data_IF_871881980183
#
_entry.id   IF_871881980183
#
_cell.length_a   1.000
_cell.length_b   1.000
_cell.length_c   1.000
_cell.angle_alpha   90.00
_cell.angle_beta   90.00
_cell.angle_gamma   90.00
#
_symmetry.space_group_name_H-M   'P 1'
#
loop_
_entity.id
_entity.type
_entity.pdbx_description
1 polymer ?
#
# COMPACT_ATOMS: atom_id res chain seq x y z
N UNK A 1 -18.37 -46.06 -5.92
CA UNK A 1 -18.69 -44.59 -5.38
C UNK A 1 -18.03 -43.52 -6.18
N UNK A 2 -19.05 -43.20 -7.51
CA UNK A 2 -18.93 -42.19 -8.22
C UNK A 2 -18.45 -41.09 -7.64
N UNK A 3 -16.99 -40.24 -8.15
CA UNK A 3 -16.49 -39.48 -8.26
C UNK A 3 -17.15 -38.02 -8.73
N UNK A 4 -18.55 -37.73 -7.97
CA UNK A 4 -19.03 -36.22 -8.28
C UNK A 4 -18.47 -35.61 -8.88
N UNK A 5 -18.62 -35.16 -10.37
CA UNK A 5 -17.80 -34.10 -10.99
C UNK A 5 -18.16 -33.04 -10.46
N UNK A 6 -17.43 -32.32 -9.28
CA UNK A 6 -17.18 -31.14 -8.37
C UNK A 6 -17.16 -29.93 -9.70
N UNK A 7 -18.42 -29.43 -9.89
CA UNK A 7 -19.02 -28.36 -10.75
C UNK A 7 -17.59 -26.97 -10.55
N UNK A 8 -16.38 -26.86 -11.41
CA UNK A 8 -15.76 -25.78 -11.48
C UNK A 8 -16.47 -24.87 -10.75
N UNK A 9 -15.64 -23.66 -10.15
CA UNK A 9 -16.38 -23.09 -9.10
C UNK A 9 -16.18 -21.24 -10.41
N UNK A 10 -17.69 -20.74 -11.05
CA UNK A 10 -17.69 -19.46 -11.48
C UNK A 10 -16.75 -18.63 -10.35
N UNK A 11 -16.15 -17.77 -10.97
CA UNK A 11 -15.34 -16.53 -10.58
C UNK A 11 -15.69 -15.24 -11.68
N UNK A 12 -16.16 -14.39 -10.66
CA UNK A 12 -15.71 -12.99 -11.25
C UNK A 12 -14.57 -12.42 -10.79
N UNK A 13 -14.25 -11.79 -11.93
CA UNK A 13 -12.66 -11.25 -11.63
C UNK A 13 -12.48 -9.75 -12.54
N UNK A 14 -12.08 -8.66 -11.37
CA UNK A 14 -11.20 -7.52 -12.42
C UNK A 14 -10.71 -7.88 -13.39
N UNK A 15 -10.68 -7.31 -14.06
CA UNK A 15 -10.15 -7.77 -15.56
C UNK A 15 -8.62 -6.74 -16.01
N UNK A 16 -8.69 -5.59 -14.50
CA UNK A 16 -7.39 -5.20 -14.47
C UNK A 16 -6.53 -5.47 -13.73
N UNK A 17 -6.48 -6.90 -13.11
CA UNK A 17 -5.94 -7.35 -12.35
C UNK A 17 -4.42 -8.19 -12.83
N UNK A 18 -3.26 -7.76 -12.99
CA UNK A 18 -2.33 -7.92 -13.66
C UNK A 18 -1.81 -9.24 -13.26
N UNK A 19 -1.49 -9.99 -14.64
CA UNK A 19 -0.96 -11.24 -14.70
C UNK A 19 -1.96 -12.00 -14.47
N UNK A 20 -3.25 -12.53 -14.35
CA UNK A 20 -4.08 -13.08 -13.38
C UNK A 20 -4.63 -14.01 -14.82
N UNK A 21 -5.28 -13.80 -15.84
CA UNK A 21 -5.34 -14.28 -17.47
C UNK A 21 -4.80 -15.75 -17.25
N UNK A 22 -5.34 -16.59 -17.66
CA UNK A 22 -4.49 -17.66 -18.00
C UNK A 22 -4.26 -18.84 -16.75
N UNK A 23 -3.94 -18.18 -15.80
CA UNK A 23 -3.59 -19.17 -13.89
C UNK A 23 -5.29 -18.92 -13.17
N UNK A 24 -6.33 -17.69 -13.51
CA UNK A 24 -7.44 -17.97 -12.60
C UNK A 24 -8.45 -19.13 -13.06
N UNK A 25 -7.97 -19.31 -14.39
CA UNK A 25 -8.57 -20.81 -15.20
C UNK A 25 -8.27 -22.16 -14.61
N UNK A 26 -7.31 -22.25 -14.13
CA UNK A 26 -6.54 -23.24 -12.83
C UNK A 26 -7.59 -23.65 -12.35
N UNK A 27 -8.48 -22.47 -11.66
CA UNK A 27 -9.63 -22.94 -10.30
C UNK A 27 -10.54 -23.13 -10.61
N UNK A 28 -11.34 -22.24 -11.82
CA UNK A 28 -12.61 -22.32 -11.86
C UNK A 28 -12.81 -21.50 -13.59
N UNK A 29 -14.36 -21.56 -14.16
CA UNK A 29 -14.64 -20.79 -14.97
C UNK A 29 -14.45 -19.52 -14.49
N UNK A 30 -13.84 -18.57 -15.51
CA UNK A 30 -13.76 -17.52 -15.13
C UNK A 30 -14.21 -16.48 -16.38
N UNK A 31 -14.70 -14.83 -15.66
CA UNK A 31 -15.64 -14.40 -15.94
C UNK A 31 -14.62 -12.64 -15.58
N UNK A 32 -14.10 -12.08 -16.77
CA UNK A 32 -13.39 -10.55 -16.46
C UNK A 32 -14.48 -9.84 -16.81
N UNK A 33 -14.44 -8.74 -15.82
CA UNK A 33 -15.08 -7.32 -16.34
C UNK A 33 -14.54 -6.30 -15.54
N UNK A 34 -14.60 -4.95 -16.09
CA UNK A 34 -14.34 -3.68 -15.37
C UNK A 34 -14.58 -3.81 -14.06
N UNK A 35 -13.39 -3.37 -12.56
CA UNK A 35 -13.73 -3.86 -11.33
C UNK A 35 -14.56 -2.76 -10.87
N UNK A 36 -15.10 -1.88 -11.39
CA UNK A 36 -16.14 -0.66 -11.29
C UNK A 36 -16.95 -1.12 -11.79
N UNK A 37 -17.53 -1.27 -12.65
CA UNK A 37 -18.87 -2.16 -13.67
C UNK A 37 -19.49 -3.51 -13.22
N UNK A 38 -18.46 -4.31 -12.21
CA UNK A 38 -19.33 -5.25 -11.32
C UNK A 38 -20.50 -5.04 -11.04
N UNK A 39 -21.54 -5.64 -11.57
CA UNK A 39 -23.06 -5.86 -10.95
C UNK A 39 -23.81 -6.71 -10.22
N UNK A 40 -24.64 -6.47 -9.15
CA UNK A 40 -25.18 -7.80 -8.61
C UNK A 40 -26.09 -8.75 -9.37
N UNK A 41 -26.24 -8.38 -10.93
CA UNK A 41 -26.64 -9.37 -11.89
C UNK A 41 -25.31 -10.45 -12.45
N UNK A 42 -24.06 -9.87 -12.75
CA UNK A 42 -23.16 -10.25 -12.80
C UNK A 42 -22.43 -11.35 -12.06
N UNK A 43 -22.62 -10.91 -10.90
CA UNK A 43 -22.27 -12.02 -9.47
C UNK A 43 -23.31 -13.01 -9.27
N UNK A 44 -24.70 -13.05 -9.52
CA UNK A 44 -26.11 -13.62 -9.37
C UNK A 44 -25.52 -15.33 -9.06
N UNK A 45 -24.75 -16.01 -9.67
CA UNK A 45 -24.93 -17.37 -10.45
C UNK A 45 -22.91 -17.74 -10.07
N UNK A 46 -22.55 -16.53 -9.38
CA UNK A 46 -20.93 -16.61 -9.09
C UNK A 46 -20.40 -17.26 -7.84
N UNK A 47 -19.68 -18.10 -7.41
CA UNK A 47 -18.90 -18.51 -6.38
C UNK A 47 -17.91 -17.85 -6.02
N UNK A 48 -17.53 -17.21 -6.77
CA UNK A 48 -16.19 -16.20 -5.81
C UNK A 48 -15.84 -14.67 -6.63
N UNK A 49 -15.14 -14.12 -6.65
CA UNK A 49 -15.41 -13.21 -6.57
C UNK A 49 -13.20 -12.58 -6.31
N UNK A 50 -12.58 -11.79 -7.57
CA UNK A 50 -11.16 -11.63 -7.21
C UNK A 50 -11.80 -9.90 -8.06
N UNK A 51 -11.10 -9.12 -6.70
CA UNK A 51 -10.93 -7.89 -6.68
C UNK A 51 -9.89 -6.89 -6.60
N UNK A 52 -9.90 -6.13 -7.35
CA UNK A 52 -9.13 -4.56 -6.83
C UNK A 52 -10.19 -3.65 -5.72
N UNK A 53 -9.51 -2.32 -5.42
CA UNK A 53 -10.10 -1.08 -4.87
C UNK A 53 -10.87 -0.55 -5.56
N UNK A 54 -11.29 -0.96 -6.96
CA UNK A 54 -12.41 -0.26 -7.55
C UNK A 54 -13.80 -0.95 -7.40
N UNK A 55 -13.69 -2.25 -6.86
CA UNK A 55 -15.13 -2.97 -6.58
C UNK A 55 -15.50 -2.99 -4.93
N UNK A 56 -16.46 -1.62 -5.01
CA UNK A 56 -17.19 -2.32 -3.23
C UNK A 56 -17.56 -3.50 -2.88
N UNK A 57 -17.17 -3.89 -2.39
CA UNK A 57 -17.96 -5.45 -1.60
C UNK A 57 -18.32 -5.57 -0.61
N UNK A 58 -19.72 -5.16 -0.54
CA UNK A 58 -20.78 -5.15 0.83
C UNK A 58 -22.02 -5.57 0.46
N UNK A 59 -22.98 -5.35 1.14
CA UNK A 59 -24.85 -5.52 0.68
C UNK A 59 -24.99 -5.21 -0.42
N UNK A 60 -24.53 -3.96 -1.04
CA UNK A 60 -25.36 -3.50 -2.20
C UNK A 60 -25.36 -4.12 -3.13
N UNK A 61 -23.54 -5.05 -3.33
CA UNK A 61 -23.29 -5.67 -4.13
C UNK A 61 -23.66 -7.47 -4.23
N UNK A 62 -23.29 -7.75 -2.81
CA UNK A 62 -23.47 -9.58 -2.45
C UNK A 62 -24.54 -10.19 -1.95
N UNK A 63 -25.50 -9.15 -1.53
CA UNK A 63 -26.58 -10.06 -1.13
C UNK A 63 -27.29 -10.30 -1.70
N UNK A 64 -28.14 -11.32 -1.89
CA UNK A 64 -28.64 -12.40 -2.66
C UNK A 64 -28.25 -13.31 -3.72
N UNK A 65 -26.71 -13.31 -3.59
CA UNK A 65 -25.88 -13.76 -4.79
C UNK A 65 -25.27 -14.90 -4.19
N UNK A 66 -24.81 -16.09 -5.11
CA UNK A 66 -24.27 -17.19 -5.18
C UNK A 66 -23.16 -17.21 -4.70
N UNK A 67 -21.90 -15.39 -3.86
CA UNK A 67 -20.64 -15.78 -3.67
C UNK A 67 -20.55 -16.47 -2.12
N UNK A 68 -19.25 -16.99 -2.11
CA UNK A 68 -19.12 -17.84 -1.05
C UNK A 68 -17.24 -17.19 -0.59
N UNK A 69 -17.13 -16.21 -1.77
CA UNK A 69 -15.42 -15.99 -0.70
C UNK A 69 -15.40 -14.99 -2.02
N UNK A 70 -14.03 -13.82 -1.49
CA UNK A 70 -13.93 -12.61 -1.85
C UNK A 70 -12.66 -12.37 -1.61
N UNK A 71 -11.89 -12.50 -2.99
CA UNK A 71 -10.28 -11.97 -2.91
C UNK A 71 -10.24 -10.50 -3.25
N UNK A 72 -8.96 -9.98 -2.87
CA UNK A 72 -8.60 -8.87 -3.07
C UNK A 72 -7.13 -8.46 -3.45
N UNK A 73 -6.52 -8.79 -4.41
CA UNK A 73 -4.84 -8.44 -4.65
C UNK A 73 -4.72 -7.28 -4.56
N UNK A 74 -5.08 -6.95 -3.50
CA UNK A 74 -4.69 -5.57 -3.01
C UNK A 74 -3.64 -5.87 -1.18
N UNK A 75 -3.24 -5.11 -0.66
CA UNK A 75 -3.34 -5.04 0.73
C UNK A 75 -4.67 -4.48 1.70
N UNK A 76 -4.66 -2.89 1.04
CA UNK A 76 -5.67 -2.29 1.92
C UNK A 76 -7.19 -3.29 1.05
N UNK A 77 -7.81 -3.42 2.17
CA UNK A 77 -9.08 -3.84 2.21
C UNK A 77 -10.74 -2.80 2.64
N UNK A 78 -10.04 -1.90 2.59
CA UNK A 78 -11.12 -0.72 2.98
C UNK A 78 -12.05 -0.60 1.84
N UNK A 79 -12.24 -1.12 0.71
CA UNK A 79 -13.62 -1.43 -0.26
C UNK A 79 -14.05 -2.78 0.16
N UNK A 80 -13.54 -3.62 0.68
CA UNK A 80 -14.68 -4.82 1.66
C UNK A 80 -15.29 -4.38 2.70
N UNK A 81 -16.65 -4.74 3.05
CA UNK A 81 -17.39 -4.52 4.22
C UNK A 81 -17.38 -5.87 5.01
N UNK A 82 -16.05 -5.92 5.51
CA UNK A 82 -15.55 -7.71 6.04
C UNK A 82 -16.77 -7.63 6.94
N UNK A 83 -17.15 -6.91 8.05
CA UNK A 83 -18.30 -6.94 9.08
C UNK A 83 -19.32 -7.90 8.40
N UNK A 84 -19.90 -7.15 7.15
CA UNK A 84 -20.93 -7.69 6.15
C UNK A 84 -21.07 -8.90 6.02
N UNK A 85 -19.98 -9.01 5.49
CA UNK A 85 -19.06 -10.61 4.54
C UNK A 85 -19.00 -11.16 5.82
N UNK A 86 -18.85 -11.31 6.97
CA UNK A 86 -18.70 -12.12 8.08
C UNK A 86 -19.89 -12.54 8.89
N UNK A 87 -20.99 -11.39 8.86
CA UNK A 87 -22.06 -11.82 9.18
C UNK A 87 -23.36 -12.87 8.27
N UNK A 88 -22.64 -12.99 7.02
CA UNK A 88 -23.16 -13.28 6.03
C UNK A 88 -22.54 -14.82 5.30
N UNK A 89 -21.72 -15.26 6.47
CA UNK A 89 -20.73 -16.51 5.61
C UNK A 89 -19.79 -16.24 4.83
N UNK A 90 -19.71 -15.29 3.98
CA UNK A 90 -18.72 -14.77 3.27
C UNK A 90 -17.39 -14.78 3.18
N UNK A 91 -17.00 -15.99 3.15
CA UNK A 91 -15.29 -15.76 3.20
C UNK A 91 -14.31 -14.38 2.46
N UNK A 92 -13.50 -14.28 3.09
CA UNK A 92 -12.50 -13.62 1.94
C UNK A 92 -10.75 -13.31 2.37
N UNK A 93 -9.89 -13.14 1.73
CA UNK A 93 -8.70 -12.83 1.95
C UNK A 93 -8.78 -11.60 1.13
N UNK A 94 -7.09 -10.60 1.79
CA UNK A 94 -6.44 -9.90 0.79
C UNK A 94 -5.21 -10.27 0.82
N UNK A 95 -4.48 -9.44 0.05
CA UNK A 95 -2.93 -9.68 -0.03
C UNK A 95 -1.90 -9.02 0.34
N UNK A 96 -1.76 -9.80 2.04
CA UNK A 96 -0.57 -8.43 3.14
C UNK A 96 0.55 -8.40 2.93
N UNK A 97 1.31 -7.42 2.76
CA UNK A 97 2.62 -7.42 2.39
C UNK A 97 3.19 -7.65 1.07
N UNK A 98 2.25 -7.67 -0.34
CA UNK A 98 2.32 -8.06 -1.31
C UNK A 98 3.51 -6.93 -1.85
N UNK A 99 3.03 -5.74 -1.63
CA UNK A 99 3.85 -4.48 -1.59
C UNK A 99 5.17 -3.92 -1.28
N UNK A 100 5.34 -4.35 -0.05
CA UNK A 100 6.05 -3.97 1.20
C UNK A 100 7.65 -3.85 0.77
N UNK A 101 8.05 -4.73 -0.50
CA UNK A 101 9.45 -4.31 -1.05
C UNK A 101 9.12 -2.71 -1.50
N UNK A 102 8.01 -2.73 -2.36
CA UNK A 102 7.75 -1.45 -3.48
C UNK A 102 8.20 -0.04 -2.87
N UNK A 103 7.27 -0.12 -1.25
CA UNK A 103 7.18 1.01 -0.71
C UNK A 103 8.94 0.98 0.67
N UNK A 104 9.17 -0.23 0.78
CA UNK A 104 11.00 -0.03 0.96
C UNK A 104 11.68 0.61 0.36
N UNK A 105 11.90 0.18 -1.10
CA UNK A 105 12.47 0.95 -2.12
C UNK A 105 11.57 2.10 -2.51
N UNK A 106 10.91 2.71 -1.99
CA UNK A 106 10.45 4.13 -2.34
C UNK A 106 10.93 4.90 -1.22
N UNK A 107 10.62 4.40 -0.23
CA UNK A 107 10.86 4.96 1.07
C UNK A 107 12.71 5.28 1.06
N UNK A 108 13.62 4.26 0.03
CA UNK A 108 14.71 4.47 0.45
C UNK A 108 15.24 5.20 -0.34
N UNK A 109 14.78 5.35 -1.63
CA UNK A 109 14.72 6.34 -3.05
C UNK A 109 14.43 7.81 -2.71
N UNK A 110 13.29 7.92 -1.64
CA UNK A 110 12.93 9.19 -1.45
C UNK A 110 14.53 9.93 -0.68
N UNK A 111 14.35 8.82 0.46
CA UNK A 111 15.50 9.95 1.51
C UNK A 111 16.89 10.11 0.98
N UNK A 112 17.26 9.26 -0.65
CA UNK A 112 18.39 9.22 -1.09
C UNK A 112 18.35 10.60 -2.33
N UNK A 113 16.99 10.88 -2.35
CA UNK A 113 16.71 11.55 -3.38
C UNK A 113 16.57 12.89 -2.94
N UNK A 114 16.31 12.82 -1.81
CA UNK A 114 16.52 14.68 -0.46
C UNK A 114 18.39 14.65 -0.05
N UNK A 115 18.88 13.93 -0.58
CA UNK A 115 20.57 13.35 -0.14
C UNK A 115 20.86 13.16 1.14
N UNK A 116 20.11 12.53 1.97
CA UNK A 116 19.93 12.22 3.59
C UNK A 116 21.36 10.97 3.77
N UNK A 117 21.82 11.31 4.38
CA UNK A 117 22.86 10.46 5.09
C UNK A 117 22.67 9.39 6.02
N UNK A 118 21.89 7.95 5.91
CA UNK A 118 21.89 7.25 6.39
C UNK A 118 22.06 6.80 8.04
N UNK A 119 23.54 6.57 7.71
CA UNK A 119 24.49 5.86 8.70
C UNK A 119 24.54 6.52 9.81
N UNK A 120 23.95 6.24 10.88
CA UNK A 120 24.06 6.39 12.10
C UNK A 120 23.14 6.97 12.57
N UNK A 121 22.04 7.64 11.74
CA UNK A 121 20.48 8.15 11.39
C UNK A 121 19.68 7.61 12.86
N UNK A 122 18.58 7.83 13.27
CA UNK A 122 17.82 7.24 13.87
C UNK A 122 16.29 7.16 13.24
N UNK A 123 15.97 6.21 12.89
CA UNK A 123 14.27 6.30 11.91
C UNK A 123 13.32 5.48 12.98
N UNK A 124 12.32 6.39 13.03
CA UNK A 124 11.21 5.58 13.63
C UNK A 124 9.90 5.34 12.79
N UNK A 125 9.76 3.92 13.04
CA UNK A 125 8.99 3.21 12.13
C UNK A 125 7.59 3.23 13.20
N UNK A 126 6.60 4.19 12.26
CA UNK A 126 5.18 3.97 13.18
C UNK A 126 4.52 3.55 12.18
N UNK A 127 3.99 2.02 13.00
CA UNK A 127 3.30 1.10 12.25
C UNK A 127 4.08 0.12 11.78
N UNK A 128 4.49 -0.81 12.85
CA UNK A 128 5.71 -1.68 12.24
C UNK A 128 5.18 -3.31 11.86
N UNK A 129 3.68 -2.88 11.09
CA UNK A 129 3.62 -3.86 10.32
C UNK A 129 4.49 -4.73 9.23
N UNK A 130 3.91 -5.01 8.59
CA UNK A 130 4.34 -5.97 7.08
C UNK A 130 5.35 -5.12 6.33
N UNK A 131 4.64 -4.23 6.07
CA UNK A 131 5.17 -3.01 5.24
C UNK A 131 5.96 -2.51 6.35
N UNK A 132 5.80 -2.17 7.12
CA UNK A 132 6.85 -0.88 8.36
C UNK A 132 7.53 -1.60 8.35
N UNK A 133 7.68 -3.27 9.02
CA UNK A 133 8.96 -4.20 9.15
C UNK A 133 10.16 -4.33 8.16
N UNK A 134 9.42 -3.96 6.92
CA UNK A 134 10.55 -4.23 5.63
C UNK A 134 11.06 -3.11 5.55
N UNK A 135 10.46 -1.96 6.22
CA UNK A 135 11.34 -0.37 5.17
C UNK A 135 11.91 -0.58 7.27
N UNK A 136 11.57 -1.10 8.09
CA UNK A 136 12.86 -0.81 8.94
C UNK A 136 14.04 -1.66 8.56
N UNK A 137 13.74 -2.71 8.08
CA UNK A 137 14.83 -3.75 7.92
C UNK A 137 16.01 -3.34 6.54
N UNK A 138 14.81 -2.14 5.47
CA UNK A 138 15.87 -1.37 4.33
C UNK A 138 16.83 -0.67 5.38
N UNK A 139 16.30 -0.13 6.52
CA UNK A 139 16.66 1.13 6.74
C UNK A 139 18.07 1.16 7.78
N UNK A 140 17.31 -0.10 8.60
CA UNK A 140 18.91 -1.01 9.32
C UNK A 140 19.94 -1.66 8.42
N UNK A 141 19.69 -2.00 7.06
CA UNK A 141 20.76 -2.38 6.40
C UNK A 141 21.52 -1.01 5.37
N UNK A 142 21.12 0.43 5.67
CA UNK A 142 21.26 1.07 4.84
C UNK A 142 22.51 1.92 6.22
N UNK A 143 22.72 1.83 7.50
CA UNK A 143 23.35 2.41 8.70
C UNK A 143 22.15 2.75 9.88
N UNK A 144 20.60 3.30 9.30
CA UNK A 144 20.05 3.83 10.49
C UNK A 144 20.29 2.57 12.09
N UNK A 145 19.60 3.23 12.78
CA UNK A 145 19.20 2.63 14.37
C UNK A 145 18.17 3.10 13.83
N UNK A 146 17.12 1.87 14.12
CA UNK A 146 15.59 1.77 13.59
C UNK A 146 14.86 1.71 15.41
N UNK A 147 13.69 2.24 15.61
CA UNK A 147 12.65 2.45 16.49
C UNK A 147 11.55 1.72 16.05
N UNK A 148 10.70 0.98 16.68
CA UNK A 148 9.65 0.20 16.27
C UNK A 148 8.31 0.73 16.80
N UNK A 149 7.45 1.33 16.66
CA UNK A 149 6.46 1.87 17.52
C UNK A 149 5.13 1.63 17.07
N UNK A 150 4.55 0.47 17.20
CA UNK A 150 3.47 -0.70 17.33
C UNK A 150 2.92 -1.02 18.42
N UNK A 151 2.04 0.12 19.17
CA UNK A 151 1.54 -0.55 20.13
C UNK A 151 0.03 -1.83 20.40
N UNK A 152 0.10 -2.03 19.39
CA UNK A 152 -1.35 -3.56 19.44
C UNK A 152 0.10 -4.73 18.90
N UNK A 153 1.08 -4.03 18.05
CA UNK A 153 2.39 -5.27 18.00
C UNK A 153 2.57 -5.78 19.11
N UNK A 154 2.98 -4.69 20.20
CA UNK A 154 3.43 -4.60 21.32
C UNK A 154 2.83 -5.30 22.58
N UNK A 155 1.20 -5.15 22.67
CA UNK A 155 0.77 -5.84 23.16
C UNK A 155 0.19 -7.52 22.62
N UNK A 156 0.53 -7.81 21.70
CA UNK A 156 0.33 -9.40 21.26
C UNK A 156 1.94 -10.13 21.20
N UNK A 157 2.74 -9.40 20.82
CA UNK A 157 3.86 -10.13 21.21
C UNK A 157 5.34 -9.44 21.78
N UNK A 158 4.92 -8.95 22.43
CA UNK A 158 6.04 -8.10 23.68
C UNK A 158 7.16 -7.54 23.08
N UNK A 159 8.10 -7.42 23.41
CA UNK A 159 9.29 -6.83 23.07
C UNK A 159 9.60 -5.55 22.87
N UNK A 160 10.75 -5.36 22.04
CA UNK A 160 11.52 -3.73 22.49
C UNK A 160 10.83 -2.41 21.32
N UNK A 161 9.68 -2.07 21.73
CA UNK A 161 9.19 -1.01 21.06
C UNK A 161 8.85 -0.04 21.49
N UNK A 162 8.74 1.25 20.99
CA UNK A 162 8.88 2.45 21.97
C UNK A 162 7.49 3.00 21.84
N UNK A 163 7.14 4.10 22.61
CA UNK A 163 5.74 4.96 22.21
C UNK A 163 6.10 6.11 21.22
N UNK A 164 5.41 6.25 20.71
CA UNK A 164 4.77 7.75 19.82
C UNK A 164 5.58 8.76 19.76
N UNK A 165 5.32 9.36 21.69
CA UNK A 165 6.68 10.06 22.06
C UNK A 165 8.00 10.11 22.10
N UNK A 166 8.19 8.81 22.46
CA UNK A 166 9.75 8.42 22.47
C UNK A 166 10.31 8.58 20.74
N UNK A 167 9.28 8.29 19.93
CA UNK A 167 9.57 8.60 18.69
C UNK A 167 9.87 9.75 18.02
N UNK A 168 8.83 10.82 17.86
CA UNK A 168 8.75 11.50 17.93
C UNK A 168 9.97 13.07 18.17
N UNK A 169 10.58 12.33 19.96
CA UNK A 169 11.57 13.13 20.65
C UNK A 169 13.03 12.58 19.80
N UNK A 170 12.92 11.52 19.24
CA UNK A 170 14.48 10.99 19.13
C UNK A 170 14.56 10.80 17.83
N UNK A 171 13.43 10.95 16.28
CA UNK A 171 13.79 10.50 15.20
C UNK A 171 14.47 11.53 14.67
N UNK A 172 15.54 11.24 13.22
CA UNK A 172 16.06 11.83 12.45
C UNK A 172 15.00 11.76 11.22
N UNK A 173 14.06 10.45 11.04
CA UNK A 173 13.45 10.35 10.29
C UNK A 173 12.39 9.67 10.64
N UNK A 174 10.56 9.79 10.45
CA UNK A 174 9.75 9.12 11.11
C UNK A 174 9.17 8.70 9.61
N UNK A 175 8.68 7.39 9.60
CA UNK A 175 7.65 6.98 8.71
C UNK A 175 6.70 6.55 9.17
N UNK A 176 5.40 6.66 8.54
CA UNK A 176 3.99 6.21 8.90
C UNK A 176 3.57 5.02 8.22
N UNK A 177 3.51 4.24 8.44
CA UNK A 177 3.13 2.58 7.88
C UNK A 177 1.94 2.03 8.34
N UNK A 178 0.90 3.14 9.11
CA UNK A 178 -0.57 2.54 9.97
C UNK A 178 -1.42 2.04 9.34
N UNK A 179 -2.25 1.24 9.37
CA UNK A 179 -3.51 1.24 8.90
C UNK A 179 -4.56 2.16 9.04
N UNK A 180 -5.87 2.64 8.69
CA UNK A 180 -6.73 3.98 8.99
C UNK A 180 -7.44 3.09 9.99
N UNK A 181 -8.01 3.67 11.23
CA UNK A 181 -8.88 3.11 12.05
C UNK A 181 -9.50 4.16 12.70
N UNK A 182 -10.61 4.03 12.93
CA UNK A 182 -11.32 5.19 13.13
C UNK A 182 -11.91 4.90 15.01
N UNK A 183 -11.85 3.95 15.59
CA UNK A 183 -12.28 3.00 16.65
C UNK A 183 -11.46 2.56 17.59
N UNK A 184 -11.42 2.29 18.85
CA UNK A 184 -10.64 1.71 19.74
C UNK A 184 -9.37 2.58 20.35
N UNK A 185 -9.10 1.86 21.50
CA UNK A 185 -7.54 1.92 21.84
C UNK A 185 -6.44 2.95 21.16
N UNK A 186 -6.28 2.25 20.07
CA UNK A 186 -5.07 2.26 18.80
C UNK A 186 -5.98 2.88 17.50
N UNK A 187 -6.73 4.10 17.81
CA UNK A 187 -7.36 4.80 16.39
C UNK A 187 -5.95 5.73 16.23
N UNK A 188 -6.05 5.52 14.66
CA UNK A 188 -4.89 5.78 13.90
C UNK A 188 -5.09 7.14 13.35
N UNK A 189 -6.38 7.52 12.93
CA UNK A 189 -6.91 9.07 12.22
C UNK A 189 -6.52 9.74 12.85
N UNK A 190 -5.83 11.14 12.66
CA UNK A 190 -4.56 12.09 13.04
C UNK A 190 -4.26 11.51 13.48
N UNK A 191 -3.14 10.25 13.87
CA UNK A 191 -2.36 9.83 14.59
C UNK A 191 -1.20 11.08 14.79
N UNK A 192 -1.07 11.48 13.91
CA UNK A 192 0.16 12.37 13.85
C UNK A 192 -0.68 14.00 13.20
N UNK A 193 -1.23 14.34 14.58
CA UNK A 193 -1.71 15.81 15.07
C UNK A 193 -0.67 16.41 15.86
N UNK A 194 -1.09 17.66 16.24
CA UNK A 194 -0.54 19.31 16.36
C UNK A 194 0.46 18.45 17.60
N UNK A 195 -0.14 17.64 18.51
CA UNK A 195 0.94 17.54 20.04
C UNK A 195 2.11 16.57 19.33
N UNK A 196 1.67 15.47 18.56
CA UNK A 196 3.03 14.94 17.32
C UNK A 196 3.90 15.95 17.67
N UNK A 197 3.54 17.07 16.48
CA UNK A 197 4.63 18.02 16.03
C UNK A 197 5.27 18.44 16.86
N UNK A 198 4.20 18.96 17.64
CA UNK A 198 5.02 20.26 19.09
C UNK A 198 6.41 19.30 19.74
N UNK A 199 5.76 17.63 19.86
CA UNK A 199 7.06 17.12 20.01
C UNK A 199 8.11 16.68 19.61
N UNK A 200 8.58 17.05 18.47
CA UNK A 200 9.30 16.60 17.82
C UNK A 200 10.95 17.38 18.23
N UNK A 201 11.75 16.15 18.98
CA UNK A 201 13.09 16.67 19.58
C UNK A 201 13.93 16.89 18.99
N UNK A 202 14.31 16.69 17.73
CA UNK A 202 14.94 16.67 15.82
C UNK A 202 13.46 17.55 15.05
N UNK A 203 14.35 17.97 13.71
CA UNK A 203 13.81 18.24 12.53
C UNK A 203 14.01 16.90 11.71
N UNK A 204 13.62 16.00 12.03
CA UNK A 204 12.76 14.63 11.35
C UNK A 204 12.38 14.75 9.39
N UNK A 205 13.01 13.96 8.64
CA UNK A 205 12.44 13.61 7.19
C UNK A 205 11.08 13.06 7.90
N UNK A 206 9.49 13.69 7.71
CA UNK A 206 8.66 12.95 7.10
C UNK A 206 7.84 12.20 6.63
N UNK A 207 7.82 10.82 6.47
CA UNK A 207 7.04 9.89 5.23
C UNK A 207 6.30 9.44 5.20
N UNK A 208 5.04 9.55 4.88
CA UNK A 208 3.58 9.55 4.92
C UNK A 208 3.43 8.26 3.72
N UNK A 209 3.59 7.29 4.02
CA UNK A 209 2.50 6.02 2.85
C UNK A 209 2.15 4.64 3.24
N UNK A 210 1.35 5.40 4.19
CA UNK A 210 0.05 4.66 5.10
C UNK A 210 -0.99 5.18 4.36
N UNK A 211 -1.97 5.50 5.54
CA UNK A 211 -3.00 6.28 4.56
C UNK A 211 -3.42 7.83 5.28
N UNK A 212 -3.88 9.02 3.80
CA UNK A 212 -3.61 9.96 4.54
C UNK A 212 -4.30 10.71 5.98
N UNK A 213 -5.06 10.15 6.06
CA UNK A 213 -6.04 10.50 7.11
C UNK A 213 -5.55 10.21 8.53
N UNK A 214 -4.00 9.54 8.69
CA UNK A 214 -3.04 9.48 9.97
C UNK A 214 -2.73 10.40 10.21
N UNK A 215 -2.43 11.83 9.09
CA UNK A 215 -2.11 12.71 9.58
C UNK A 215 -2.80 13.71 9.16
N UNK A 216 -3.07 14.61 10.42
CA UNK A 216 -3.81 16.03 10.32
C UNK A 216 -3.00 16.84 9.32
N UNK A 217 -3.87 16.95 8.48
CA UNK A 217 -3.18 18.07 6.83
C UNK A 217 -2.53 19.39 7.68
N UNK A 218 -3.92 19.77 8.90
CA UNK A 218 -3.79 21.16 8.77
C UNK A 218 -2.66 21.51 9.70
N UNK A 219 -2.15 20.34 10.69
CA UNK A 219 -1.61 20.60 11.95
C UNK A 219 0.19 19.84 11.47
N UNK A 220 0.34 19.41 10.06
CA UNK A 220 1.09 19.00 9.04
C UNK A 220 1.95 20.34 8.50
N UNK A 221 0.62 21.29 7.68
CA UNK A 221 1.08 22.83 7.22
C UNK A 221 1.79 23.78 8.21
N UNK A 222 1.31 23.83 9.39
CA UNK A 222 1.82 24.68 10.42
C UNK A 222 3.12 23.87 10.97
N UNK A 223 3.27 22.50 11.16
CA UNK A 223 4.52 22.36 11.27
C UNK A 223 5.73 22.69 10.34
N UNK A 224 5.54 22.45 8.98
CA UNK A 224 6.16 22.68 8.23
C UNK A 224 6.40 24.32 7.86
N UNK A 225 5.81 25.16 8.35
CA UNK A 225 5.65 26.81 8.19
C UNK A 225 6.58 26.78 9.24
N UNK A 226 6.60 26.60 10.55
CA UNK A 226 7.20 26.47 11.91
C UNK A 226 8.77 26.18 11.39
N UNK A 227 9.06 25.11 10.73
CA UNK A 227 10.52 24.69 10.45
C UNK A 227 10.84 24.19 11.68
N UNK A 228 9.77 22.69 12.04
CA UNK A 228 10.13 21.39 12.69
C UNK A 228 10.26 20.74 11.99
N UNK A 229 10.20 20.47 10.81
CA UNK A 229 10.71 19.30 9.54
C UNK A 229 11.69 20.03 9.30
N UNK A 230 12.47 18.57 8.97
CA UNK A 230 13.86 19.00 7.86
C UNK A 230 13.67 18.66 6.24
N UNK A 231 12.17 17.68 5.99
CA UNK A 231 12.03 17.79 4.31
C UNK A 231 10.50 16.55 4.61
N UNK A 232 9.69 16.30 3.57
CA UNK A 232 8.43 15.76 3.95
C UNK A 232 7.95 15.11 2.42
N UNK A 233 8.10 13.91 2.36
CA UNK A 233 7.63 12.87 1.81
C UNK A 233 5.94 12.50 1.80
N UNK A 234 5.39 13.02 0.77
CA UNK A 234 3.70 12.27 0.92
C UNK A 234 3.54 11.78 -0.30
N UNK A 235 2.92 10.78 -0.25
CA UNK A 235 2.25 9.63 -0.68
C UNK A 235 0.76 9.29 -0.51
N UNK A 236 0.80 9.52 0.46
CA UNK A 236 -1.12 9.27 0.52
C UNK A 236 -1.59 10.52 1.58
N UNK A 237 -2.63 10.97 0.84
CA UNK A 237 -3.56 11.76 1.34
C UNK A 237 -4.47 12.13 2.13
N UNK A 238 -5.20 13.26 2.76
CA UNK A 238 -6.59 13.69 3.42
C UNK A 238 -6.82 13.88 1.87
N UNK A 239 -8.91 13.32 1.54
CA UNK A 239 -9.45 13.83 0.58
C UNK A 239 -8.95 12.89 -0.81
N UNK A 240 -8.12 11.83 -1.53
CA UNK A 240 -8.01 11.15 -2.37
C UNK A 240 -8.78 11.04 -3.07
N UNK A 241 -8.96 11.44 -4.55
CA UNK A 241 -7.61 11.55 -5.39
C UNK A 241 -7.74 13.42 -5.13
N UNK A 242 -8.10 14.21 -4.40
CA UNK A 242 -7.78 15.57 -4.57
C UNK A 242 -7.41 16.17 -3.58
N UNK A 243 -5.72 16.33 -3.41
CA UNK A 243 -4.82 16.53 -1.82
C UNK A 243 -5.12 17.89 -2.17
N UNK A 244 -4.57 18.14 -0.70
CA UNK A 244 -4.65 19.79 -0.03
C UNK A 244 -4.00 20.38 -0.83
N UNK A 245 -4.35 21.38 -1.78
CA UNK A 245 -2.77 22.16 -2.87
C UNK A 245 -1.84 22.87 -2.32
N UNK A 246 -2.29 23.53 -1.23
CA UNK A 246 -1.49 23.88 -0.44
C UNK A 246 -0.07 23.11 0.46
N UNK A 247 -0.51 21.86 0.72
CA UNK A 247 0.53 20.88 1.49
C UNK A 247 0.97 20.03 0.11
N UNK A 248 0.29 20.08 -0.73
CA UNK A 248 1.34 19.30 -2.33
C UNK A 248 2.41 20.37 -2.59
N UNK A 249 1.94 21.42 -2.64
CA UNK A 249 2.92 22.75 -2.99
C UNK A 249 4.10 22.42 -2.44
N UNK A 250 3.94 22.31 -0.50
CA UNK A 250 4.63 22.50 0.47
C UNK A 250 5.39 21.25 0.31
N UNK A 251 4.96 19.99 0.27
CA UNK A 251 5.70 18.75 0.10
C UNK A 251 7.52 18.87 -0.45
N UNK A 252 8.54 18.25 0.05
CA UNK A 252 9.54 18.26 -1.23
C UNK A 252 9.17 16.90 -1.86
N UNK A 253 9.08 15.91 -1.08
CA UNK A 253 8.42 14.99 -2.64
C UNK A 253 6.92 14.73 -2.69
N UNK A 254 5.94 15.01 -3.71
CA UNK A 254 4.34 14.36 -3.29
C UNK A 254 4.44 13.16 -3.99
N UNK A 255 3.70 12.36 -4.02
CA UNK A 255 3.20 11.30 -5.04
C UNK A 255 1.76 11.12 -4.97
N UNK A 256 1.20 10.20 -6.22
CA UNK A 256 -0.23 10.05 -6.23
C UNK A 256 -0.58 8.64 -5.76
N UNK A 257 -0.04 8.62 -4.67
CA UNK A 257 -0.45 7.36 -3.70
C UNK A 257 0.04 5.97 -4.56
N UNK A 258 1.50 5.76 -5.00
CA UNK A 258 2.18 5.03 -5.32
C UNK A 258 3.55 4.10 -5.19
N UNK A 259 3.59 4.75 -3.87
CA UNK A 259 4.77 3.86 -3.28
C UNK A 259 4.92 2.45 -2.86
N UNK A 260 3.73 1.96 -3.62
CA UNK A 260 3.18 0.37 -3.23
C UNK A 260 3.64 -0.22 -4.40
N UNK A 261 3.19 0.74 -5.41
CA UNK A 261 3.15 0.35 -7.09
C UNK A 261 4.84 -0.22 -8.40
N UNK A 262 4.79 -1.27 -7.39
CA UNK A 262 5.86 -2.12 -8.28
C UNK A 262 5.02 -3.45 -9.35
N UNK A 263 5.69 -4.11 -10.21
CA UNK A 263 5.49 -4.78 -10.88
C UNK A 263 5.07 -6.27 -10.12
N UNK A 264 6.09 -6.37 -9.11
CA UNK A 264 6.56 -7.74 -8.37
C UNK A 264 5.71 -7.26 -7.18
N UNK A 265 5.41 -6.22 -6.82
CA UNK A 265 4.05 -6.70 -5.63
C UNK A 265 2.73 -6.51 -6.10
N UNK A 266 2.73 -5.88 -7.30
CA UNK A 266 1.20 -6.22 -8.19
C UNK A 266 1.18 -7.74 -8.41
N UNK A 267 2.23 -9.05 -9.13
CA UNK A 267 2.44 -10.20 -9.37
C UNK A 267 2.50 -11.03 -7.87
N UNK A 268 3.02 -10.27 -6.63
CA UNK A 268 2.74 -11.09 -5.57
C UNK A 268 1.46 -10.95 -5.18
N UNK A 269 0.72 -9.74 -5.22
CA UNK A 269 -1.12 -9.31 -4.78
C UNK A 269 -1.75 -10.35 -5.48
N UNK A 270 -1.44 -10.78 -6.93
CA UNK A 270 -2.58 -12.04 -8.04
C UNK A 270 -2.20 -13.13 -7.73
N UNK A 271 -0.81 -13.63 -7.46
CA UNK A 271 -0.67 -15.03 -6.82
C UNK A 271 -1.28 -15.08 -5.36
N UNK A 272 -0.91 -14.74 -4.35
CA UNK A 272 -2.10 -14.60 -3.13
C UNK A 272 -3.19 -14.45 -3.44
N UNK A 273 -3.71 -13.59 -4.10
CA UNK A 273 -5.77 -13.68 -4.66
C UNK A 273 -5.99 -14.90 -5.06
N UNK A 274 -5.12 -15.83 -6.30
CA UNK A 274 -5.36 -17.09 -6.55
C UNK A 274 -5.17 -17.38 -5.56
N UNK A 275 -4.12 -18.50 -4.89
CA UNK A 275 -3.94 -19.09 -3.74
C UNK A 275 -4.94 -19.32 -2.98
N UNK A 276 -5.58 -17.76 -2.34
CA UNK A 276 -6.37 -17.89 -1.11
C UNK A 276 -8.19 -18.30 -2.01
N UNK A 277 -8.12 -18.30 -2.98
CA UNK A 277 -9.21 -18.56 -4.19
C UNK A 277 -9.18 -20.53 -4.27
N UNK A 278 -7.73 -20.57 -4.61
CA UNK A 278 -7.70 -22.00 -4.83
C UNK A 278 -7.90 -22.53 -3.54
N UNK A 279 -7.04 -22.28 -2.41
CA UNK A 279 -7.46 -23.37 -1.10
C UNK A 279 -8.56 -22.84 -0.25
N UNK A 280 -9.65 -21.88 -0.22
CA UNK A 280 -11.09 -22.03 -0.34
C UNK A 280 -12.32 -22.86 -0.57
N UNK A 281 -11.66 -22.95 -2.08
CA UNK A 281 -12.19 -24.00 -2.81
C UNK A 281 -11.35 -25.53 -2.77
N UNK A 282 -10.49 -25.89 -1.45
CA UNK A 282 -10.19 -27.30 -1.36
C UNK A 282 -8.87 -27.55 -2.96
N UNK A 283 -8.93 -26.95 -3.54
CA UNK A 283 -7.41 -26.81 -4.85
C UNK A 283 -5.75 -26.43 -3.79
N UNK A 284 -5.35 -27.61 -3.95
CA UNK A 284 -3.77 -27.53 -3.54
C UNK A 284 -2.95 -27.21 -4.94
N UNK A 285 -3.51 -25.70 -5.33
CA UNK A 285 -2.63 -25.18 -6.23
C UNK A 285 -2.04 -24.12 -6.13
N UNK A 286 -0.01 -23.94 -6.44
CA UNK A 286 0.28 -23.17 -6.26
C UNK A 286 0.55 -22.25 -7.52
N UNK A 287 0.96 -20.44 -7.66
CA UNK A 287 0.91 -19.85 -9.26
C UNK A 287 2.13 -19.27 -8.54
N UNK A 288 3.01 -19.33 -10.09
CA UNK A 288 4.08 -18.32 -10.35
C UNK A 288 3.64 -17.43 -11.36
N UNK A 289 3.41 -16.04 -10.17
CA UNK A 289 3.34 -15.18 -11.26
C UNK A 289 4.17 -14.01 -11.74
N UNK A 290 5.21 -14.07 -12.51
CA UNK A 290 6.00 -13.14 -12.57
C UNK A 290 5.86 -11.92 -13.86
N UNK A 291 6.54 -10.78 -12.95
CA UNK A 291 6.10 -9.19 -13.47
C UNK A 291 7.26 -9.23 -14.95
N UNK A 292 7.12 -8.61 -16.26
CA UNK A 292 7.79 -8.80 -17.06
C UNK A 292 8.83 -7.91 -16.58
N UNK A 293 10.39 -8.41 -17.68
CA UNK A 293 11.35 -7.81 -17.26
C UNK A 293 11.22 -6.48 -17.84
N UNK A 294 11.76 -5.30 -17.26
CA UNK A 294 12.38 -4.54 -17.52
C UNK A 294 13.51 -4.26 -19.27
N UNK A 295 12.84 -3.88 -19.97
CA UNK A 295 14.08 -3.39 -21.31
C UNK A 295 15.19 -3.03 -20.56
N UNK A 296 16.48 -3.32 -21.82
CA UNK A 296 17.64 -3.49 -21.83
C UNK A 296 17.48 -2.25 -21.41
N UNK A 297 18.64 -1.79 -21.07
CA UNK A 297 18.82 -0.55 -20.83
C UNK A 297 18.38 0.72 -20.05
N UNK A 298 16.87 -0.52 -19.36
CA UNK A 298 16.26 0.93 -18.88
C UNK A 298 16.70 1.80 -17.65
N UNK A 299 16.21 3.06 -17.62
CA UNK A 299 16.99 4.04 -16.32
C UNK A 299 15.73 4.43 -16.37
N UNK A 300 15.51 5.13 -14.87
CA UNK A 300 14.21 5.94 -14.46
C UNK A 300 14.72 7.16 -14.96
N UNK A 301 16.13 7.99 -14.79
CA UNK A 301 17.03 8.94 -15.36
C UNK A 301 17.95 8.27 -16.25
N UNK A 302 17.88 9.09 -17.09
CA UNK A 302 19.61 9.06 -17.84
C UNK A 302 20.65 9.11 -16.72
N UNK A 303 22.01 8.28 -16.72
CA UNK A 303 23.18 8.34 -15.89
C UNK A 303 23.86 10.03 -15.19
N UNK A 304 23.07 10.71 -16.73
CA UNK A 304 23.93 12.20 -16.13
C UNK A 304 23.53 13.10 -15.15
N UNK A 305 22.04 12.15 -14.37
CA UNK A 305 21.47 13.07 -13.46
C UNK A 305 21.66 12.34 -12.44
N UNK A 306 22.24 11.13 -12.36
CA UNK A 306 22.50 10.52 -10.64
C UNK A 306 23.60 9.81 -10.82
N UNK A 307 24.67 9.52 -10.08
CA UNK A 307 25.43 8.48 -10.21
C UNK A 307 25.02 7.24 -8.73
N UNK A 308 23.62 7.54 -8.66
CA UNK A 308 23.45 6.60 -7.67
C UNK A 308 22.19 5.68 -8.30
N UNK A 309 22.97 4.01 -8.08
CA UNK A 309 22.60 2.94 -8.90
C UNK A 309 20.72 2.87 -8.50
N UNK A 310 20.27 3.25 -7.07
CA UNK A 310 19.12 2.97 -7.06
C UNK A 310 18.47 3.93 -7.12
N UNK A 311 18.55 4.90 -7.63
CA UNK A 311 17.85 6.10 -7.98
C UNK A 311 17.91 6.25 -9.70
N UNK A 312 18.75 5.71 -10.39
CA UNK A 312 18.66 5.27 -11.84
C UNK A 312 17.80 3.96 -12.27
N UNK A 313 17.33 3.40 -11.29
CA UNK A 313 16.06 1.92 -11.21
C UNK A 313 14.81 2.92 -10.60
N UNK A 314 15.45 3.81 -9.50
CA UNK A 314 13.92 4.57 -9.17
C UNK A 314 13.81 5.82 -8.73
N UNK A 315 13.39 6.81 -9.33
CA UNK A 315 13.28 8.47 -8.59
C UNK A 315 11.88 9.01 -8.23
N UNK A 316 11.16 8.83 -7.06
CA UNK A 316 10.52 9.52 -6.77
C UNK A 316 10.21 10.76 -7.20
N UNK A 317 10.88 11.71 -7.68
CA UNK A 317 11.53 12.52 -7.58
C UNK A 317 10.63 13.39 -9.10
N UNK A 318 10.49 12.51 -9.80
CA UNK A 318 10.06 12.11 -11.15
C UNK A 318 8.28 12.20 -11.40
N UNK A 319 7.79 11.30 -10.00
CA UNK A 319 6.35 11.17 -10.20
C UNK A 319 5.48 12.48 -9.12
N UNK A 320 6.90 12.96 -8.67
CA UNK A 320 6.16 14.50 -7.54
C UNK A 320 6.24 15.66 -8.87
N UNK A 321 7.45 15.75 -9.44
CA UNK A 321 7.26 16.51 -10.79
C UNK A 321 5.58 16.52 -11.30
N UNK A 322 5.46 15.11 -11.79
CA UNK A 322 4.23 15.31 -12.43
C UNK A 322 3.49 15.84 -12.10
N UNK A 323 2.98 14.92 -10.59
CA UNK A 323 1.87 15.19 -9.93
C UNK A 323 1.89 16.68 -9.83
N UNK A 324 2.30 17.50 -9.02
CA UNK A 324 2.96 18.97 -8.78
C UNK A 324 2.09 19.82 -9.98
N UNK A 325 2.88 19.50 -11.12
CA UNK A 325 2.64 20.00 -13.08
C UNK A 325 0.77 19.73 -12.57
N UNK A 326 0.68 18.26 -12.31
CA UNK A 326 -0.63 18.76 -12.94
C UNK A 326 -1.53 17.91 -11.83
N UNK A 327 -2.10 18.54 -10.60
CA UNK A 327 -2.73 17.70 -9.52
C UNK A 327 -4.27 16.90 -9.94
N UNK A 328 -4.90 17.15 -11.07
CA UNK A 328 -5.64 16.71 -11.27
C UNK A 328 -5.75 15.64 -12.19
N UNK A 329 -4.22 15.18 -12.65
CA UNK A 329 -3.94 13.60 -13.02
C UNK A 329 -3.96 12.93 -11.75
N UNK A 330 -4.10 13.23 -10.86
CA UNK A 330 -4.05 12.19 -9.87
C UNK A 330 -4.05 10.70 -9.87
N UNK A 331 -5.49 10.47 -10.12
CA UNK A 331 -5.99 8.81 -10.77
C UNK A 331 -5.28 8.77 -12.26
N UNK A 332 -5.26 9.22 -12.90
CA UNK A 332 -4.59 8.62 -14.28
C UNK A 332 -2.62 8.60 -13.98
N UNK A 333 -2.22 9.40 -13.07
CA UNK A 333 -1.08 8.93 -12.73
C UNK A 333 -0.61 7.47 -11.92
N UNK A 334 -1.72 7.38 -11.22
CA UNK A 334 -1.89 6.58 -10.74
C UNK A 334 -1.93 4.96 -11.34
N UNK A 335 -3.22 4.96 -12.22
CA UNK A 335 -4.24 4.49 -12.79
C UNK A 335 -2.95 3.83 -14.03
N UNK A 336 -2.22 4.37 -14.56
CA UNK A 336 -1.45 4.25 -15.87
C UNK A 336 0.12 4.55 -15.38
N UNK A 337 0.20 3.93 -13.80
CA UNK A 337 1.96 3.91 -13.30
C UNK A 337 2.31 3.21 -14.11
N UNK A 338 3.63 3.23 -14.57
CA UNK A 338 4.53 2.80 -15.19
C UNK A 338 5.37 1.57 -14.87
N UNK A 339 5.81 0.75 -15.62
CA UNK A 339 6.49 -0.62 -15.14
C UNK A 339 7.41 -0.43 -14.17
N UNK A 340 7.33 -0.62 -13.28
CA UNK A 340 8.32 -0.31 -11.69
C UNK A 340 9.00 -1.92 -11.13
N UNK A 341 10.06 -2.36 -11.49
CA UNK A 341 10.87 -3.21 -10.51
C UNK A 341 11.29 -2.97 -8.98
N UNK A 342 11.10 -3.54 -8.25
CA UNK A 342 11.93 -3.89 -6.88
C UNK A 342 13.39 -3.71 -6.65
#
# INVERSE_FOLDING_TARGET
>A
MSLEHATRPKIVIDDRIPYIKGLAERIGTCVYLPGSAISRDDIREADALIVRTRTRCGASLLDGSRVRFVATATIGCDHLDTAYMERAGIGWANAPGCNAGSVAQYVHCSLLALGAKLAGKTAAIVGAGRVGSMVGNKLRAAGCRVLLCDPPRQEREGGAFVSLTEAAAAADIVCLHTPLTDKGPHATRHLLDKNFFDRLGRRPVLISAGRGECVDTSALKTAIRAGRLGATVIDVWENEPCPDPELLAMADIATPHIAGYSADGKAAGTRMALEATARFFGLNETFRVEPPELPAGFCYFPAAHTSCEALRRYDPRRDSQLLKACPAAFETLRGDYPLRRE
#
